data_IF_146196027400
#
_entry.id   IF_146196027400
#
_cell.length_a   1.000
_cell.length_b   1.000
_cell.length_c   1.000
_cell.angle_alpha   90.00
_cell.angle_beta   90.00
_cell.angle_gamma   90.00
#
_symmetry.space_group_name_H-M   'P 1'
#
loop_
_entity.id
_entity.type
_entity.pdbx_description
1 polymer ?
#
# COMPACT_ATOMS: atom_id res chain seq x y z
N UNK A 1 -9.11 10.43 -28.97
CA UNK A 1 -7.52 9.66 -29.09
C UNK A 1 -6.20 10.55 -28.23
N UNK A 2 -5.79 10.08 -27.14
CA UNK A 2 -5.51 9.02 -26.34
C UNK A 2 -5.86 9.13 -24.52
N UNK A 3 -6.42 8.69 -24.40
CA UNK A 3 -5.97 8.62 -22.53
C UNK A 3 -4.81 8.28 -22.03
N UNK A 4 -4.10 8.99 -21.83
CA UNK A 4 -2.65 8.79 -21.27
C UNK A 4 -2.37 8.89 -20.14
N UNK A 5 -3.37 8.24 -18.96
CA UNK A 5 -3.38 8.75 -17.77
C UNK A 5 -3.04 6.96 -16.75
N UNK A 6 -2.80 5.70 -17.33
CA UNK A 6 -2.89 5.14 -16.63
C UNK A 6 -2.31 3.61 -16.57
N UNK A 7 -1.15 4.01 -17.44
CA UNK A 7 0.31 2.89 -17.07
C UNK A 7 1.22 2.89 -16.15
N UNK A 8 1.42 3.59 -15.54
CA UNK A 8 2.42 3.81 -14.68
C UNK A 8 2.25 3.55 -13.59
N UNK A 9 0.92 3.12 -12.80
CA UNK A 9 0.56 3.36 -10.74
C UNK A 9 -0.36 1.96 -10.81
N UNK A 10 -0.44 1.26 -11.18
CA UNK A 10 -0.86 -0.38 -11.10
C UNK A 10 -0.30 -1.31 -11.02
N UNK A 11 1.20 -1.21 -10.08
CA UNK A 11 2.38 -2.51 -9.68
C UNK A 11 1.20 -2.60 -8.26
N UNK A 12 0.38 -4.21 -8.71
CA UNK A 12 0.09 -5.14 -7.71
C UNK A 12 1.16 -5.02 -6.66
N UNK A 13 0.45 -4.70 -5.48
CA UNK A 13 1.36 -4.90 -4.07
C UNK A 13 1.00 -6.81 -4.05
N UNK A 14 2.42 -7.08 -3.62
CA UNK A 14 3.45 -8.50 -3.47
C UNK A 14 2.68 -8.49 -2.35
N UNK A 15 2.92 -10.10 -2.00
CA UNK A 15 2.56 -10.25 -1.07
C UNK A 15 3.39 -10.24 0.58
N UNK A 16 4.65 -9.64 0.14
CA UNK A 16 5.89 -8.75 1.26
C UNK A 16 5.16 -7.82 1.31
N UNK A 17 4.74 -6.91 0.30
CA UNK A 17 4.50 -5.46 0.41
C UNK A 17 3.28 -5.50 1.42
N UNK A 18 1.86 -6.31 1.33
CA UNK A 18 0.22 -6.40 2.09
C UNK A 18 1.34 -6.99 3.57
N UNK A 19 2.02 -7.58 3.37
CA UNK A 19 2.40 -8.05 4.97
C UNK A 19 3.07 -6.81 5.90
N UNK A 20 3.81 -6.18 5.50
CA UNK A 20 4.86 -5.03 6.08
C UNK A 20 3.53 -3.95 6.06
N UNK A 21 2.63 -3.52 5.25
CA UNK A 21 1.60 -2.80 5.71
C UNK A 21 0.36 -3.17 6.42
N UNK A 22 0.41 -4.60 6.76
CA UNK A 22 -0.72 -5.19 7.76
C UNK A 22 0.00 -5.00 9.41
N UNK A 23 1.59 -5.09 9.03
CA UNK A 23 2.54 -5.42 10.22
C UNK A 23 2.16 -3.73 10.72
N UNK A 24 2.78 -3.09 10.09
CA UNK A 24 2.70 -1.34 10.71
C UNK A 24 1.49 -1.05 11.12
N UNK A 25 0.25 -1.30 10.37
CA UNK A 25 -1.04 -1.07 11.00
C UNK A 25 -1.65 -1.53 12.49
N UNK A 26 -1.01 -2.71 12.36
CA UNK A 26 -1.64 -3.96 13.74
C UNK A 26 -0.51 -3.02 14.72
N UNK A 27 0.51 -2.39 14.53
CA UNK A 27 1.39 -1.38 15.52
C UNK A 27 0.89 -0.39 16.09
N UNK A 28 -0.65 -0.02 15.12
CA UNK A 28 -0.66 1.38 15.54
C UNK A 28 -0.39 2.94 14.73
N UNK A 29 0.67 2.32 13.90
CA UNK A 29 1.13 3.74 13.63
C UNK A 29 0.23 4.72 12.74
N UNK A 30 0.63 6.11 12.26
CA UNK A 30 -0.19 6.63 11.67
C UNK A 30 0.19 6.90 10.32
N UNK A 31 -0.11 7.12 10.02
CA UNK A 31 -0.69 7.15 8.08
C UNK A 31 0.57 7.59 7.50
N UNK A 32 1.48 8.61 7.73
CA UNK A 32 2.59 9.30 7.65
C UNK A 32 3.85 8.14 8.03
N UNK A 33 3.77 7.98 9.34
CA UNK A 33 4.64 7.08 9.86
C UNK A 33 4.83 5.51 8.80
N UNK A 34 3.46 5.00 8.06
CA UNK A 34 3.61 3.96 7.75
C UNK A 34 4.08 4.54 6.27
N UNK A 35 3.87 5.58 5.57
CA UNK A 35 4.48 5.40 4.48
C UNK A 35 5.67 5.72 4.20
N UNK A 36 6.07 6.57 5.61
CA UNK A 36 7.95 6.46 5.26
C UNK A 36 8.52 5.10 5.81
N UNK A 37 7.87 4.43 6.57
CA UNK A 37 8.07 3.08 6.94
C UNK A 37 8.27 1.84 5.59
N UNK A 38 7.17 2.17 5.37
CA UNK A 38 6.57 1.09 4.06
C UNK A 38 7.49 1.67 2.64
N UNK A 39 8.04 3.08 2.74
CA UNK A 39 8.94 3.27 1.19
C UNK A 39 10.43 2.98 1.94
N UNK A 40 10.88 2.89 2.57
CA UNK A 40 12.26 2.46 3.42
C UNK A 40 12.34 1.08 3.10
N UNK A 41 11.44 0.31 2.93
CA UNK A 41 11.21 -1.30 2.88
C UNK A 41 11.15 -1.45 1.62
N UNK A 42 11.06 -0.73 0.19
CA UNK A 42 10.44 -1.11 -0.93
C UNK A 42 11.15 -0.18 -2.02
N UNK A 43 11.71 -1.01 -2.80
CA UNK A 43 12.18 -0.28 -4.19
C UNK A 43 11.73 1.23 -4.30
N UNK A 44 12.33 2.07 -5.44
CA UNK A 44 12.25 3.58 -5.17
C UNK A 44 11.00 3.51 -5.90
N UNK A 45 10.98 2.34 -7.11
CA UNK A 45 9.53 2.74 -8.05
C UNK A 45 8.82 1.87 -7.30
N UNK A 46 8.53 1.35 -6.25
CA UNK A 46 7.50 0.46 -5.53
C UNK A 46 6.69 1.24 -4.30
N UNK A 47 7.38 2.49 -4.19
CA UNK A 47 7.28 3.33 -3.05
C UNK A 47 5.78 4.01 -3.40
N UNK A 48 5.08 4.12 -2.32
CA UNK A 48 3.32 4.33 -2.42
C UNK A 48 3.39 5.64 -1.93
N UNK A 49 1.97 6.47 -2.09
CA UNK A 49 1.40 7.49 -1.66
C UNK A 49 0.22 7.10 -0.01
N UNK A 50 0.46 7.78 0.73
CA UNK A 50 -0.96 7.62 1.98
C UNK A 50 -1.49 7.04 1.21
N UNK A 51 -2.38 7.79 0.21
CA UNK A 51 -3.65 6.91 -0.52
C UNK A 51 -3.90 6.18 -1.26
N UNK A 52 -2.40 5.43 -1.51
CA UNK A 52 -2.18 4.25 -2.00
C UNK A 52 -2.46 3.28 -1.16
N UNK A 53 -1.78 3.63 0.18
CA UNK A 53 -1.63 2.81 1.07
C UNK A 53 -2.95 2.19 2.08
N UNK A 54 -4.00 3.54 2.11
CA UNK A 54 -5.03 3.51 2.43
C UNK A 54 -6.04 3.02 2.06
N UNK A 55 -6.09 3.02 0.92
CA UNK A 55 -6.81 2.20 -0.26
C UNK A 55 -6.51 0.90 -0.13
N UNK A 56 -5.22 0.35 -0.39
CA UNK A 56 -5.32 -1.49 -0.29
C UNK A 56 -5.65 -1.91 1.30
N UNK A 57 -5.64 -0.66 2.51
CA UNK A 57 -5.45 -1.31 3.87
C UNK A 57 -7.26 -1.91 3.63
N UNK A 58 -7.73 -0.63 3.35
CA UNK A 58 -9.56 -0.82 3.04
C UNK A 58 -9.72 -2.20 2.35
N UNK A 59 -9.09 -2.59 1.19
CA UNK A 59 -8.74 -3.89 0.50
C UNK A 59 -8.39 -5.24 1.49
N UNK A 60 -7.53 -4.96 2.04
CA UNK A 60 -6.97 -6.13 2.84
C UNK A 60 -7.76 -6.32 4.09
N UNK A 61 -8.59 -5.08 4.69
CA UNK A 61 -9.47 -5.43 6.00
C UNK A 61 -10.96 -6.17 5.42
N UNK A 62 -11.40 -5.65 4.15
CA UNK A 62 -12.37 -6.71 3.97
C UNK A 62 -12.02 -8.10 3.70
N UNK A 63 -10.82 -7.91 3.21
CA UNK A 63 -10.66 -9.67 3.32
C UNK A 63 -10.21 -10.09 4.21
N UNK A 64 -10.17 -9.62 5.48
CA UNK A 64 -9.37 -10.18 7.02
C UNK A 64 -11.46 -10.59 7.01
N UNK A 65 -11.77 -9.29 7.28
CA UNK A 65 -13.22 -9.55 8.24
C UNK A 65 -14.37 -10.63 7.33
N UNK A 66 -14.20 -11.36 6.65
CA UNK A 66 -15.15 -12.07 5.67
C UNK A 66 -14.35 -13.78 5.69
N UNK A 67 -13.51 -13.91 6.49
CA UNK A 67 -13.11 -15.45 6.76
C UNK A 67 -12.87 -15.78 8.13
#
# INVERSE_FOLDING_TARGET
MCNLQALGHNKQYTETEEWILIHLKEKGLPWPDIVDQFNERVDLDRQRTKAGLETKWRQLKARITVG
#
